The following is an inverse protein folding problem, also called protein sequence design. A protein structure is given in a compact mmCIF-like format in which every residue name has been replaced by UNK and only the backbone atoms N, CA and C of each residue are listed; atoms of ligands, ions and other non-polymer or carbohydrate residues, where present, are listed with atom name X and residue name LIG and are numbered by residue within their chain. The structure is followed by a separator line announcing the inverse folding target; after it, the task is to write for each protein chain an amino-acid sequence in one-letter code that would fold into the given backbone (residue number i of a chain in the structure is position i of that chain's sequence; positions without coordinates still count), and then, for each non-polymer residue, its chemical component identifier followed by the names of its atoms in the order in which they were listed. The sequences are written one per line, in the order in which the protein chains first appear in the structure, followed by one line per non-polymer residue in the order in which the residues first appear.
data_IF_352285913078
#
_entry.id   IF_352285913078
#
_cell.length_a   1.000
_cell.length_b   1.000
_cell.length_c   1.000
_cell.angle_alpha   90.00
_cell.angle_beta   90.00
_cell.angle_gamma   90.00
#
_symmetry.space_group_name_H-M   'P 1'
#
loop_
_entity.id
_entity.type
_entity.pdbx_description
1 polymer ?
#
# COMPACT_ATOMS: atom_id res chain seq x y z
N UNK A 1 25.02 -37.34 -30.40
CA UNK A 1 23.68 -36.47 -30.53
C UNK A 1 22.57 -36.70 -29.40
N UNK A 2 22.22 -35.28 -28.47
CA UNK A 2 21.19 -35.02 -27.79
C UNK A 2 20.91 -36.00 -26.95
N UNK A 3 20.86 -35.19 -25.43
CA UNK A 3 20.01 -34.15 -25.34
C UNK A 3 18.96 -33.91 -24.35
N UNK A 4 18.80 -33.95 -23.75
CA UNK A 4 17.74 -33.38 -22.37
C UNK A 4 17.28 -34.57 -21.32
N UNK A 5 17.14 -33.69 -20.37
CA UNK A 5 17.00 -32.54 -19.41
C UNK A 5 16.27 -32.69 -18.18
N UNK A 6 17.01 -32.19 -17.18
CA UNK A 6 16.55 -32.03 -15.44
C UNK A 6 15.76 -31.47 -15.10
N UNK A 7 14.71 -31.76 -15.19
CA UNK A 7 13.07 -30.52 -14.40
C UNK A 7 13.62 -30.27 -13.02
N UNK A 8 13.62 -28.68 -12.82
CA UNK A 8 14.19 -28.39 -11.33
C UNK A 8 12.74 -28.17 -11.16
N UNK A 9 12.13 -28.79 -9.90
CA UNK A 9 11.36 -28.44 -8.78
C UNK A 9 11.00 -27.48 -8.49
N UNK A 10 10.63 -25.88 -8.70
CA UNK A 10 10.47 -24.84 -8.33
C UNK A 10 9.42 -24.73 -7.21
N UNK A 11 9.89 -25.03 -5.34
CA UNK A 11 9.03 -25.46 -4.17
C UNK A 11 8.15 -23.43 -4.34
N UNK A 12 6.92 -23.99 -4.71
CA UNK A 12 5.67 -22.57 -4.19
C UNK A 12 5.96 -22.47 -2.57
N UNK A 13 6.56 -21.57 -2.41
CA UNK A 13 6.51 -20.86 -0.67
C UNK A 13 5.12 -20.02 -0.87
N UNK A 14 3.84 -20.74 0.24
CA UNK A 14 2.99 -19.79 0.86
C UNK A 14 3.48 -19.31 2.11
N UNK A 15 3.51 -17.87 1.33
CA UNK A 15 3.86 -16.86 2.17
C UNK A 15 2.09 -17.08 3.30
N UNK A 16 2.23 -17.26 4.73
CA UNK A 16 0.78 -17.13 5.22
C UNK A 16 0.75 -18.11 6.45
N UNK A 17 2.25 -18.02 6.94
CA UNK A 17 2.04 -18.26 8.10
C UNK A 17 3.26 -17.47 9.68
N UNK A 18 1.93 -17.00 9.97
CA UNK A 18 2.61 -16.22 10.87
C UNK A 18 3.50 -16.43 11.86
N UNK A 19 4.99 -16.30 11.72
CA UNK A 19 6.24 -17.24 12.88
C UNK A 19 6.11 -17.02 13.78
N UNK A 20 5.73 -17.36 14.76
CA UNK A 20 5.75 -17.71 16.14
C UNK A 20 7.13 -16.57 16.39
N UNK A 21 6.91 -15.74 17.28
CA UNK A 21 7.88 -14.72 17.44
C UNK A 21 9.00 -14.97 18.99
N UNK A 22 9.56 -15.98 18.66
CA UNK A 22 10.57 -16.25 19.02
C UNK A 22 11.11 -14.53 19.66
N UNK A 23 10.90 -13.60 21.09
CA UNK A 23 11.80 -12.81 21.10
C UNK A 23 13.15 -12.68 21.01
N UNK A 24 13.58 -12.04 20.39
CA UNK A 24 14.89 -11.51 19.42
C UNK A 24 15.53 -10.26 21.04
N UNK A 25 16.50 -10.82 21.69
CA UNK A 25 17.31 -9.95 22.03
C UNK A 25 18.02 -8.44 21.13
N UNK A 26 17.55 -8.37 20.23
CA UNK A 26 17.83 -7.56 19.09
C UNK A 26 17.23 -5.91 20.10
N UNK A 27 18.12 -4.86 19.82
CA UNK A 27 17.13 -3.62 20.14
C UNK A 27 16.25 -3.28 19.04
N UNK A 28 15.02 -2.75 19.68
CA UNK A 28 13.96 -2.75 18.40
C UNK A 28 14.64 -1.67 17.30
N UNK A 29 13.64 -2.34 16.42
CA UNK A 29 14.29 -1.10 15.23
C UNK A 29 14.15 0.50 15.14
N UNK A 30 14.38 1.75 14.44
CA UNK A 30 13.84 2.47 14.07
C UNK A 30 13.19 2.89 13.18
N UNK A 31 12.12 3.77 12.62
CA UNK A 31 11.74 3.87 11.64
C UNK A 31 12.88 4.55 10.68
N UNK A 32 13.74 5.28 10.74
CA UNK A 32 15.21 5.66 9.96
C UNK A 32 15.82 4.22 9.27
N UNK A 33 15.74 3.17 10.34
CA UNK A 33 16.42 1.71 9.82
C UNK A 33 15.56 1.14 8.98
N UNK A 34 13.95 1.08 9.32
CA UNK A 34 12.94 0.68 8.24
C UNK A 34 13.22 1.35 6.72
N UNK A 35 13.33 3.40 6.56
CA UNK A 35 13.63 3.57 5.59
C UNK A 35 14.27 3.58 4.96
N UNK A 36 15.56 3.63 5.36
CA UNK A 36 16.92 3.13 4.23
C UNK A 36 16.88 1.70 4.40
N UNK A 37 16.38 0.73 4.89
CA UNK A 37 16.11 -0.91 4.21
C UNK A 37 14.93 -0.63 3.06
N UNK A 38 13.86 0.01 3.12
CA UNK A 38 12.55 -0.04 2.10
C UNK A 38 13.39 0.96 0.97
N UNK A 39 14.20 1.88 1.17
CA UNK A 39 15.23 2.64 0.15
C UNK A 39 16.03 1.96 -1.17
N UNK A 40 16.49 0.84 0.00
CA UNK A 40 17.56 0.34 -0.87
C UNK A 40 16.37 -0.96 -1.45
N UNK A 41 15.49 -1.57 -0.98
CA UNK A 41 14.80 -2.39 -1.60
C UNK A 41 14.43 -1.24 -3.15
N UNK A 42 13.71 -0.57 -3.02
CA UNK A 42 13.55 0.24 -4.33
C UNK A 42 14.60 0.90 -5.28
N UNK A 43 15.53 1.11 -4.64
CA UNK A 43 16.68 1.60 -5.41
C UNK A 43 17.36 0.47 -6.57
N UNK A 44 17.51 -0.81 -5.81
CA UNK A 44 17.79 -2.53 -6.17
C UNK A 44 16.73 -2.36 -7.01
N UNK A 45 15.25 -2.31 -7.25
CA UNK A 45 14.18 -2.39 -7.90
C UNK A 45 14.71 -1.59 -9.55
N UNK A 46 14.57 -0.23 -9.13
CA UNK A 46 15.25 0.76 -9.98
C UNK A 46 16.21 0.82 -11.16
N UNK A 47 17.35 -0.34 -10.42
CA UNK A 47 18.99 -0.48 -11.04
C UNK A 47 18.10 -1.90 -11.89
N UNK A 48 17.26 -2.47 -11.30
CA UNK A 48 17.67 -3.68 -12.43
C UNK A 48 17.13 -3.68 -13.60
N UNK A 49 18.04 -4.14 -14.53
CA UNK A 49 18.15 -4.82 -15.92
C UNK A 49 17.26 -5.73 -16.28
N UNK A 50 16.12 -5.11 -16.78
CA UNK A 50 15.07 -6.44 -17.01
C UNK A 50 14.64 -6.16 -18.45
N UNK A 51 13.70 -6.82 -19.60
CA UNK A 51 13.54 -6.79 -20.72
C UNK A 51 12.03 -6.81 -20.48
N UNK A 52 11.38 -7.23 -19.48
CA UNK A 52 10.34 -7.72 -18.97
C UNK A 52 9.31 -6.06 -19.25
N UNK A 53 8.18 -6.50 -19.53
CA UNK A 53 7.26 -4.85 -19.71
C UNK A 53 6.73 -4.42 -19.04
N UNK A 54 6.16 -5.47 -18.04
CA UNK A 54 5.72 -5.17 -16.62
C UNK A 54 6.45 -4.74 -15.42
N UNK A 55 8.15 -5.18 -15.39
CA UNK A 55 8.97 -4.94 -14.40
C UNK A 55 9.46 -3.02 -15.15
N UNK A 56 9.38 -3.09 -16.55
CA UNK A 56 9.58 -1.64 -16.85
C UNK A 56 8.82 -0.62 -16.69
N UNK A 57 7.29 -1.09 -16.46
CA UNK A 57 5.84 0.18 -16.30
C UNK A 57 6.31 0.00 -15.48
N UNK A 58 6.67 -0.51 -14.45
CA UNK A 58 6.70 -0.63 -12.60
C UNK A 58 7.64 0.65 -12.31
N UNK A 59 8.88 0.12 -12.82
CA UNK A 59 9.61 1.26 -12.43
C UNK A 59 9.59 3.04 -13.15
N UNK A 60 9.12 2.41 -13.90
CA UNK A 60 8.13 4.24 -15.06
C UNK A 60 7.79 4.64 -13.50
N UNK A 61 6.84 4.04 -12.99
CA UNK A 61 5.74 4.02 -12.18
C UNK A 61 6.25 4.76 -10.43
N UNK A 62 7.25 4.16 -10.56
CA UNK A 62 8.27 4.08 -9.28
C UNK A 62 8.42 5.14 -9.70
N UNK A 63 9.57 6.10 -10.39
CA UNK A 63 10.34 7.08 -10.26
C UNK A 63 9.19 8.34 -10.40
N UNK A 64 7.71 8.19 -11.18
CA UNK A 64 6.90 9.15 -11.01
C UNK A 64 6.56 9.29 -9.91
N UNK A 65 6.20 8.28 -8.62
CA UNK A 65 5.47 8.37 -6.95
C UNK A 65 6.98 9.08 -6.76
N UNK A 66 7.62 8.58 -6.80
CA UNK A 66 9.06 9.31 -5.82
C UNK A 66 9.37 10.55 -6.00
N UNK A 67 9.13 10.99 -7.51
CA UNK A 67 9.22 12.75 -7.80
C UNK A 67 8.09 13.69 -7.09
N UNK A 68 6.63 12.87 -7.15
CA UNK A 68 5.61 13.44 -6.95
C UNK A 68 5.59 13.46 -5.09
N UNK A 69 6.21 12.16 -4.01
CA UNK A 69 6.71 12.86 -2.98
C UNK A 69 7.54 13.70 -2.60
N UNK A 70 8.54 13.53 -3.25
CA UNK A 70 9.41 14.46 -3.04
C UNK A 70 9.01 16.06 -3.34
N UNK A 71 8.44 16.35 -4.06
CA UNK A 71 7.38 17.59 -4.25
C UNK A 71 6.57 17.83 -3.08
N UNK A 72 5.79 17.17 -2.56
CA UNK A 72 5.29 16.57 -1.11
C UNK A 72 5.94 17.25 -0.19
N UNK A 73 7.01 17.39 -0.21
CA UNK A 73 8.54 17.70 1.02
C UNK A 73 8.88 18.71 0.36
N UNK A 74 8.67 19.12 -0.64
CA UNK A 74 9.09 20.69 -0.95
C UNK A 74 7.83 21.50 -0.20
N UNK A 75 6.55 21.39 -0.43
CA UNK A 75 5.63 22.31 0.11
C UNK A 75 4.78 22.18 1.22
N UNK A 76 5.42 21.27 2.07
CA UNK A 76 4.77 20.83 3.55
C UNK A 76 5.94 20.61 4.44
N UNK A 77 5.84 20.52 5.09
CA UNK A 77 6.54 20.34 6.79
C UNK A 77 6.00 18.78 7.39
N UNK A 78 6.91 17.83 7.77
CA UNK A 78 6.54 16.62 7.86
C UNK A 78 5.12 16.84 8.98
N UNK A 79 5.10 17.63 9.90
CA UNK A 79 4.12 17.69 10.82
C UNK A 79 2.57 18.16 10.32
N UNK A 80 2.94 18.48 9.17
CA UNK A 80 1.53 18.93 8.17
C UNK A 80 1.16 18.11 6.69
N UNK A 81 1.79 16.66 6.79
CA UNK A 81 1.58 15.99 6.24
C UNK A 81 0.81 14.44 6.64
N UNK A 82 -0.03 13.70 6.23
CA UNK A 82 -0.51 12.53 6.84
C UNK A 82 -0.45 11.30 5.87
N UNK A 83 -0.65 10.47 6.42
CA UNK A 83 -1.17 9.26 5.39
C UNK A 83 -2.44 8.65 5.66
N UNK A 84 -3.18 8.56 4.34
CA UNK A 84 -4.61 7.71 4.62
C UNK A 84 -3.86 6.39 4.63
N UNK A 85 -4.25 5.24 5.64
CA UNK A 85 -4.04 4.29 5.52
C UNK A 85 -5.02 2.89 5.97
N UNK A 86 -5.59 2.22 5.21
CA UNK A 86 -6.24 0.72 5.01
C UNK A 86 -5.90 -0.48 5.24
N UNK A 87 -4.52 -0.59 5.03
CA UNK A 87 -4.06 -1.82 4.83
C UNK A 87 -4.30 -2.30 4.07
N UNK A 88 -5.15 -2.20 2.65
CA UNK A 88 -4.92 -2.60 1.36
C UNK A 88 -3.86 -1.94 0.42
N UNK A 89 -3.70 -3.26 -0.23
CA UNK A 89 -2.80 -3.46 -1.07
C UNK A 89 -1.97 -2.05 -1.56
N UNK A 90 -3.05 -0.84 -2.15
CA UNK A 90 -2.80 0.23 -2.92
C UNK A 90 -2.02 0.74 -1.77
N UNK A 91 -2.69 1.52 -0.54
CA UNK A 91 -1.77 2.24 0.30
C UNK A 91 -0.64 1.37 0.93
N UNK A 92 -0.35 0.39 1.05
CA UNK A 92 0.66 -0.33 1.26
C UNK A 92 1.83 -0.03 0.50
N UNK A 93 1.50 0.16 -0.95
CA UNK A 93 2.45 0.29 -2.35
C UNK A 93 3.15 1.98 -1.58
N UNK A 94 2.12 2.82 -0.93
CA UNK A 94 2.58 4.29 -1.16
C UNK A 94 2.59 4.70 -0.35
N UNK A 95 2.69 3.55 1.16
CA UNK A 95 3.71 3.82 2.19
C UNK A 95 4.79 3.49 1.90
N UNK A 96 5.16 2.31 1.82
CA UNK A 96 6.41 1.81 1.51
C UNK A 96 7.29 3.24 0.30
N UNK A 97 6.83 3.44 -1.01
CA UNK A 97 7.17 4.86 -1.25
C UNK A 97 7.60 6.15 -0.61
N UNK A 98 6.78 6.32 0.66
CA UNK A 98 6.80 7.52 1.23
C UNK A 98 8.18 6.87 1.98
N UNK A 99 7.92 5.94 3.17
CA UNK A 99 9.19 5.61 3.53
C UNK A 99 10.79 5.77 2.99
N UNK A 100 10.72 4.85 1.65
CA UNK A 100 11.82 5.16 0.90
C UNK A 100 12.38 6.66 0.50
N UNK A 101 11.52 7.55 0.60
CA UNK A 101 11.78 8.89 0.44
C UNK A 101 12.32 9.66 1.18
N UNK A 102 11.86 9.33 2.54
CA UNK A 102 11.79 10.11 3.90
C UNK A 102 13.81 10.23 4.28
N UNK A 103 13.73 11.87 4.52
CA UNK A 103 15.43 12.22 4.63
C UNK A 103 16.30 11.70 5.71
N UNK A 104 17.13 11.11 5.27
CA UNK A 104 18.01 10.38 6.52
C UNK A 104 18.59 10.79 7.34
N UNK A 105 18.95 11.07 8.54
CA UNK A 105 19.30 12.20 9.53
C UNK A 105 20.22 12.25 9.80
N UNK A 106 21.12 12.24 8.61
CA UNK A 106 22.01 12.49 8.14
C UNK A 106 22.43 14.12 7.44
N UNK A 107 20.91 14.06 6.62
CA UNK A 107 20.51 15.40 5.99
C UNK A 107 20.43 16.45 6.75
N UNK A 108 20.20 17.58 6.35
CA UNK A 108 19.87 18.85 7.03
C UNK A 108 18.85 19.24 7.89
N UNK A 109 18.14 18.22 8.15
CA UNK A 109 16.80 18.15 8.52
C UNK A 109 16.97 17.98 10.26
N UNK A 110 16.45 18.57 10.97
CA UNK A 110 16.36 19.00 12.50
C UNK A 110 16.28 17.98 13.27
N UNK A 111 15.60 16.66 13.15
CA UNK A 111 15.50 15.86 13.75
C UNK A 111 14.74 14.93 12.36
N UNK A 112 15.14 13.45 12.71
CA UNK A 112 14.11 12.32 11.68
C UNK A 112 13.40 12.41 12.21
N UNK A 113 12.29 11.96 12.11
CA UNK A 113 10.72 11.56 12.01
C UNK A 113 10.94 9.98 12.94
N UNK A 114 10.04 10.22 14.17
CA UNK A 114 10.12 8.70 14.85
C UNK A 114 8.79 8.02 14.78
N UNK A 115 7.86 8.43 14.31
CA UNK A 115 6.19 8.30 13.43
C UNK A 115 6.26 8.82 12.24
N UNK A 116 5.28 8.41 11.53
CA UNK A 116 4.76 8.17 10.32
C UNK A 116 3.16 8.76 10.67
N UNK A 117 2.87 10.33 10.78
CA UNK A 117 1.43 10.67 10.90
C UNK A 117 0.41 10.24 9.82
N UNK A 118 -0.69 9.07 10.65
CA UNK A 118 -1.77 8.75 9.26
C UNK A 118 -2.82 8.49 10.27
N UNK A 119 -3.82 8.61 9.23
CA UNK A 119 -5.54 8.23 9.35
C UNK A 119 -5.61 6.76 9.13
N UNK A 120 -6.88 5.87 10.01
CA UNK A 120 -7.34 5.05 9.60
C UNK A 120 -9.18 5.16 9.91
N UNK A 121 -10.10 5.14 8.57
CA UNK A 121 -11.24 5.55 9.19
C UNK A 121 -11.69 3.89 8.41
N UNK A 122 -12.16 3.18 9.94
CA UNK A 122 -13.14 1.65 9.85
C UNK A 122 -13.93 1.96 9.28
N UNK A 123 -14.27 0.63 8.57
CA UNK A 123 -15.57 0.30 7.82
C UNK A 123 -16.31 -0.29 9.35
N UNK A 124 -17.65 -0.08 9.62
CA UNK A 124 -18.30 -0.53 10.18
C UNK A 124 -18.33 -2.29 10.70
N UNK A 125 -18.07 -2.64 9.45
CA UNK A 125 -18.33 -4.18 9.38
C UNK A 125 -16.80 -4.46 8.36
N UNK A 126 -15.73 -4.56 8.99
CA UNK A 126 -14.11 -5.02 8.97
C UNK A 126 -13.70 -6.30 8.84
N UNK A 127 -12.95 -6.62 7.96
CA UNK A 127 -12.63 -7.91 7.81
C UNK A 127 -11.74 -7.84 9.30
N UNK A 128 -11.71 -8.71 10.41
CA UNK A 128 -10.70 -9.14 11.44
C UNK A 128 -9.50 -9.18 10.48
N UNK A 129 -9.26 -9.90 9.74
CA UNK A 129 -7.83 -10.04 9.19
C UNK A 129 -7.15 -9.14 8.55
N UNK A 130 -7.96 -7.74 8.33
CA UNK A 130 -7.56 -6.52 7.92
C UNK A 130 -7.29 -5.69 9.16
N UNK A 131 -8.12 -5.85 10.42
CA UNK A 131 -7.70 -5.02 11.39
C UNK A 131 -5.99 -5.67 12.19
N UNK A 132 -6.37 -6.57 11.92
CA UNK A 132 -4.69 -7.22 12.25
C UNK A 132 -4.18 -6.94 11.59
N UNK A 133 -4.08 -6.85 10.43
CA UNK A 133 -2.83 -6.09 9.28
C UNK A 133 -2.62 -5.67 9.44
N UNK A 134 -3.40 -4.01 9.36
CA UNK A 134 -3.46 -2.98 9.65
C UNK A 134 -2.52 -2.90 11.24
N UNK A 135 -2.98 -3.35 12.28
CA UNK A 135 -1.97 -2.98 13.73
C UNK A 135 -0.92 -3.78 13.65
N UNK A 136 -1.17 -4.70 12.85
CA UNK A 136 0.83 -5.15 12.64
C UNK A 136 1.40 -4.12 11.81
N UNK A 137 1.09 -4.12 10.80
CA UNK A 137 1.66 -3.28 9.51
C UNK A 137 2.32 -1.62 10.38
N UNK A 138 1.01 -0.78 11.29
CA UNK A 138 1.31 0.28 11.66
C UNK A 138 2.57 0.19 12.62
N UNK A 139 2.48 -1.13 13.37
CA UNK A 139 3.87 -1.02 14.10
C UNK A 139 5.24 -1.70 13.47
N UNK A 140 5.11 -2.17 12.58
CA UNK A 140 6.73 -2.70 11.77
C UNK A 140 6.63 -0.93 11.43
N UNK A 141 5.84 -0.43 10.33
CA UNK A 141 5.89 0.64 9.73
C UNK A 141 6.25 2.23 10.25
N UNK A 142 5.92 2.31 11.81
CA UNK A 142 6.08 3.32 12.99
C UNK A 142 5.12 4.46 12.34
N UNK A 143 3.73 4.10 12.40
CA UNK A 143 2.55 4.37 12.08
C UNK A 143 1.95 5.64 13.40
N UNK A 144 2.09 6.32 13.46
CA UNK A 144 1.12 7.19 14.40
C UNK A 144 -0.34 7.29 13.70
N UNK A 145 -1.10 6.34 13.85
CA UNK A 145 -2.61 5.96 13.33
C UNK A 145 -3.69 5.88 14.56
N UNK A 146 -4.44 7.25 14.05
CA UNK A 146 -5.70 7.83 14.58
C UNK A 146 -6.75 7.04 13.73
N UNK A 147 -7.52 6.69 14.70
CA UNK A 147 -8.61 5.37 14.06
C UNK A 147 -9.86 6.42 14.51
N UNK A 148 -11.12 6.42 13.64
CA UNK A 148 -12.04 6.90 13.29
C UNK A 148 -12.90 5.44 12.59
N UNK A 149 -14.08 5.34 13.39
CA UNK A 149 -15.08 4.27 13.30
C UNK A 149 -16.27 5.02 13.55
N UNK A 150 -16.81 6.40 11.95
CA UNK A 150 -17.26 6.97 11.33
C UNK A 150 -17.76 7.44 10.11
N UNK A 151 -18.61 8.01 9.23
CA UNK A 151 -18.85 7.92 7.53
C UNK A 151 -17.16 8.77 7.80
N UNK A 152 -16.71 8.73 5.97
CA UNK A 152 -15.67 9.31 5.48
C UNK A 152 -15.45 10.67 6.13
N UNK A 153 -16.47 11.47 6.09
CA UNK A 153 -16.29 13.01 5.74
C UNK A 153 -16.38 13.17 7.57
N UNK A 154 -17.32 12.97 8.29
CA UNK A 154 -17.06 13.37 9.81
C UNK A 154 -15.70 12.65 10.43
N UNK A 155 -15.27 11.87 9.84
CA UNK A 155 -14.00 11.25 10.35
C UNK A 155 -12.55 12.17 9.50
N UNK A 156 -12.99 12.86 8.35
CA UNK A 156 -11.73 14.07 8.45
C UNK A 156 -12.03 15.16 9.03
N UNK A 157 -13.15 15.27 9.20
CA UNK A 157 -13.73 17.02 10.25
C UNK A 157 -13.17 16.18 11.38
N UNK A 158 -13.56 15.37 12.59
CA UNK A 158 -12.91 15.12 13.46
C UNK A 158 -11.51 14.98 13.44
N UNK A 159 -10.56 14.30 12.43
CA UNK A 159 -9.07 14.36 12.34
C UNK A 159 -8.39 15.40 12.45
N UNK A 160 -8.87 16.20 11.78
CA UNK A 160 -8.61 17.60 11.43
C UNK A 160 -8.99 19.36 12.43
N UNK A 161 -10.01 18.52 13.33
CA UNK A 161 -10.23 19.32 14.25
C UNK A 161 -9.11 18.84 15.55
N UNK A 162 -8.71 17.40 15.60
CA UNK A 162 -8.03 17.12 16.48
C UNK A 162 -6.20 17.38 16.27
N UNK A 163 -5.95 17.54 14.70
CA UNK A 163 -4.55 17.46 13.99
C UNK A 163 -4.68 19.09 13.27
N UNK A 164 -4.73 20.29 13.93
CA UNK A 164 -5.39 21.19 12.95
C UNK A 164 -3.88 21.56 12.25
N UNK A 165 -2.69 20.64 12.04
CA UNK A 165 -1.71 21.52 11.59
C UNK A 165 -1.55 20.53 10.41
N UNK A 166 -2.44 19.79 10.14
CA UNK A 166 -1.94 18.81 8.85
C UNK A 166 -2.91 19.51 7.49
N UNK A 167 -2.62 19.68 6.53
CA UNK A 167 -2.25 20.31 5.48
C UNK A 167 -2.62 19.84 4.24
N UNK A 168 -2.06 18.45 4.15
CA UNK A 168 -1.97 17.51 3.09
C UNK A 168 -1.51 16.18 3.30
N UNK A 169 -2.85 15.26 2.79
CA UNK A 169 -2.59 13.54 3.04
C UNK A 169 -3.05 13.03 1.62
N UNK A 170 -1.60 12.02 1.87
CA UNK A 170 -1.35 10.95 1.10
C UNK A 170 -2.47 9.87 0.82
N UNK A 171 -3.07 9.76 -0.63
CA UNK A 171 -4.30 8.16 -0.53
C UNK A 171 -3.72 7.42 -1.90
N UNK A 172 -4.08 6.78 -1.75
CA UNK A 172 -3.78 5.32 -2.71
C UNK A 172 -4.98 5.19 -3.55
N UNK A 173 -5.74 6.18 -3.79
CA UNK A 173 -6.49 6.05 -5.13
C UNK A 173 -6.15 6.01 -6.49
N UNK A 174 -6.67 4.90 -7.06
CA UNK A 174 -5.86 4.81 -8.64
C UNK A 174 -6.72 4.95 -9.69
N UNK A 175 -6.21 5.64 -10.88
CA UNK A 175 -7.45 6.17 -12.07
C UNK A 175 -8.81 5.32 -12.61
N UNK A 176 -8.60 3.96 -12.01
CA UNK A 176 -9.47 2.83 -12.29
C UNK A 176 -10.27 2.87 -11.12
N UNK A 177 -9.56 3.48 -9.73
CA UNK A 177 -11.25 3.40 -8.56
C UNK A 177 -12.28 4.34 -8.59
N UNK A 178 -13.50 4.26 -7.87
CA UNK A 178 -14.58 5.11 -7.98
C UNK A 178 -14.22 6.47 -7.55
N UNK A 179 -14.37 7.20 -8.88
CA UNK A 179 -13.94 8.95 -8.58
C UNK A 179 -12.68 9.20 -8.67
N UNK A 180 -11.90 8.40 -9.27
CA UNK A 180 -10.04 8.42 -9.46
C UNK A 180 -10.00 8.99 -11.32
N UNK A 181 -10.99 9.15 -11.66
CA UNK A 181 -10.51 8.82 -13.50
C UNK A 181 -10.31 10.25 -13.45
N UNK A 182 -10.51 11.31 -13.25
CA UNK A 182 -10.23 12.90 -13.11
C UNK A 182 -9.25 13.51 -12.36
N UNK A 183 -8.42 12.65 -11.59
CA UNK A 183 -7.75 13.04 -10.06
C UNK A 183 -6.34 13.52 -11.23
N UNK A 184 -5.50 14.56 -10.55
CA UNK A 184 -4.12 14.70 -10.70
C UNK A 184 -3.25 14.15 -9.47
N UNK A 185 -1.85 14.48 -9.90
CA UNK A 185 -1.20 14.00 -8.25
C UNK A 185 -1.61 15.14 -7.41
N UNK A 186 -2.23 16.19 -7.69
CA UNK A 186 -2.32 16.85 -6.13
C UNK A 186 -3.65 17.88 -6.55
N UNK A 187 -4.64 17.45 -5.88
CA UNK A 187 -6.00 17.82 -5.69
C UNK A 187 -6.43 18.55 -4.59
N UNK A 188 -7.31 19.86 -4.75
CA UNK A 188 -7.95 20.02 -2.94
C UNK A 188 -8.96 18.97 -3.47
N UNK A 189 -9.65 18.88 -1.92
CA UNK A 189 -11.04 18.33 -1.84
C UNK A 189 -11.82 19.30 -1.79
N UNK A 190 -12.82 18.93 -2.26
CA UNK A 190 -14.09 19.23 -3.06
C UNK A 190 -15.06 20.44 -1.90
N UNK A 191 -15.46 21.60 -2.26
CA UNK A 191 -16.00 22.60 -1.68
C UNK A 191 -16.58 22.18 -0.10
N UNK A 192 -17.35 21.00 -0.48
CA UNK A 192 -18.38 20.56 0.31
C UNK A 192 -17.59 19.70 1.43
N UNK A 193 -16.23 19.70 1.63
CA UNK A 193 -15.21 18.46 2.43
C UNK A 193 -14.37 19.37 3.21
N UNK A 194 -14.15 18.54 4.51
CA UNK A 194 -13.22 19.51 5.27
C UNK A 194 -11.98 19.52 3.76
N UNK A 195 -11.15 21.19 4.34
CA UNK A 195 -10.21 21.47 3.08
C UNK A 195 -8.51 21.17 3.81
N UNK A 196 -8.30 20.12 2.40
CA UNK A 196 -6.71 19.86 2.85
C UNK A 196 -6.09 19.26 1.19
N UNK A 197 -5.37 19.44 1.01
CA UNK A 197 -4.58 18.63 -0.50
C UNK A 197 -4.75 17.09 -0.32
N UNK A 198 -5.03 16.48 -1.06
CA UNK A 198 -4.43 15.29 -1.56
C UNK A 198 -3.78 14.89 -2.55
N UNK A 199 -2.92 14.24 -2.17
CA UNK A 199 -1.85 14.23 -2.74
C UNK A 199 -1.44 12.51 -3.19
N UNK A 200 -2.03 12.16 -4.69
CA UNK A 200 -1.89 10.90 -5.42
C UNK A 200 -0.75 10.34 -6.35
N UNK A 201 0.42 9.85 -5.33
CA UNK A 201 1.12 9.19 -6.01
C UNK A 201 1.58 8.26 -6.61
N UNK A 202 0.69 7.27 -6.64
CA UNK A 202 0.52 6.07 -7.05
C UNK A 202 -0.95 6.15 -8.24
N UNK A 203 -1.27 7.62 -8.46
CA UNK A 203 -2.37 7.64 -9.08
C UNK A 203 -2.96 6.65 -10.62
N UNK A 204 -1.60 6.59 -11.21
CA UNK A 204 -1.52 6.24 -13.05
C UNK A 204 -1.32 4.50 -12.83
N UNK A 205 -1.06 4.13 -11.83
CA UNK A 205 -0.41 2.40 -11.62
C UNK A 205 -1.55 1.28 -12.03
N UNK A 206 -1.56 -0.03 -12.21
CA UNK A 206 -2.12 -0.46 -12.77
C UNK A 206 -1.86 -1.79 -12.06
N UNK A 207 -2.90 -2.70 -12.03
CA UNK A 207 -3.15 -3.90 -10.79
C UNK A 207 -2.20 -4.75 -10.71
N UNK A 208 -1.35 -5.00 -12.12
CA UNK A 208 -0.15 -5.97 -11.92
C UNK A 208 0.74 -5.10 -11.60
N UNK A 209 1.17 -3.64 -11.82
CA UNK A 209 2.71 -3.15 -10.90
C UNK A 209 2.30 -2.73 -9.56
N UNK A 210 1.08 -3.03 -8.81
CA UNK A 210 0.60 -2.95 -7.31
C UNK A 210 1.20 -3.99 -7.10
N UNK A 211 1.30 -5.16 -7.62
CA UNK A 211 1.22 -7.06 -7.22
C UNK A 211 2.62 -7.37 -7.58
N UNK A 212 3.62 -6.79 -8.66
CA UNK A 212 4.46 -7.12 -8.33
C UNK A 212 6.05 -6.55 -7.90
N UNK A 213 5.33 -4.81 -7.44
CA UNK A 213 5.97 -4.01 -6.80
C UNK A 213 5.93 -4.82 -4.81
N UNK A 214 4.69 -5.33 -4.96
CA UNK A 214 4.39 -6.06 -3.72
C UNK A 214 5.42 -7.27 -3.01
N UNK A 215 5.51 -7.70 -4.39
CA UNK A 215 5.88 -9.43 -4.63
C UNK A 215 7.52 -9.37 -5.12
N UNK A 216 7.98 -8.32 -5.53
CA UNK A 216 9.18 -7.77 -6.14
C UNK A 216 10.40 -7.63 -4.31
N UNK A 217 9.48 -6.51 -3.91
CA UNK A 217 10.23 -6.18 -2.46
C UNK A 217 9.95 -7.45 -1.04
N UNK A 218 9.24 -8.78 -1.24
CA UNK A 218 8.79 -9.17 -0.38
C UNK A 218 8.46 -8.63 0.46
N UNK A 219 7.57 -7.90 0.58
CA UNK A 219 6.30 -7.26 1.52
C UNK A 219 5.37 -7.64 1.90
N UNK A 220 4.87 -8.45 3.67
CA UNK A 220 3.83 -8.70 4.32
C UNK A 220 2.43 -7.73 3.10
N UNK A 221 1.68 -8.52 3.23
CA UNK A 221 0.44 -7.95 2.48
C UNK A 221 -1.12 -8.66 3.17
N UNK A 222 -2.30 -8.01 3.65
CA UNK A 222 -3.16 -8.92 4.21
C UNK A 222 -3.70 -10.07 3.56
N UNK A 223 -3.97 -11.57 4.28
CA UNK A 223 -4.12 -12.69 4.04
C UNK A 223 -5.08 -13.09 3.36
N UNK A 224 -6.21 -12.19 2.84
CA UNK A 224 -6.76 -12.47 2.24
C UNK A 224 -7.13 -12.09 0.94
N UNK A 225 -5.99 -11.40 0.61
CA UNK A 225 -5.67 -11.42 -0.65
C UNK A 225 -5.02 -12.92 -1.48
N UNK A 226 -4.17 -13.60 -0.48
CA UNK A 226 -4.23 -15.01 -0.82
C UNK A 226 -5.68 -15.79 -1.22
N UNK A 227 -6.40 -15.85 -0.58
CA UNK A 227 -7.66 -16.22 -0.64
C UNK A 227 -8.67 -16.21 -1.85
N UNK A 228 -8.21 -15.35 -2.89
CA UNK A 228 -8.68 -14.33 -3.96
C UNK A 228 -9.68 -13.47 -3.47
N UNK A 229 -9.38 -13.11 -2.81
CA UNK A 229 -9.84 -11.28 -2.59
C UNK A 229 -9.04 -10.39 -3.28
N UNK A 230 -9.53 -9.08 -4.41
CA UNK A 230 -8.93 -8.43 -5.30
C UNK A 230 -9.16 -6.78 -4.77
N UNK A 231 -9.73 -6.41 -4.06
CA UNK A 231 -10.48 -5.41 -3.22
C UNK A 231 -11.54 -5.74 -2.13
N UNK A 232 -10.74 -4.62 -0.94
CA UNK A 232 -11.22 -5.39 0.21
C UNK A 232 -12.18 -3.89 0.88
N UNK A 233 -13.66 -4.40 1.24
CA UNK A 233 -14.10 -3.64 1.75
C UNK A 233 -14.72 -4.17 2.76
N UNK A 234 -16.18 -3.91 3.19
CA UNK A 234 -16.55 -4.32 4.23
C UNK A 234 -16.96 -6.07 3.99
N UNK A 235 -17.22 -6.84 5.44
CA UNK A 235 -17.54 -8.28 5.37
C UNK A 235 -19.46 -7.99 4.59
N UNK A 236 -19.78 -7.74 3.98
CA UNK A 236 -21.12 -7.49 3.59
C UNK A 236 -21.32 -7.05 1.85
N UNK A 237 -20.53 -6.37 1.79
CA UNK A 237 -20.10 -5.89 0.40
C UNK A 237 -19.16 -6.54 -0.79
N UNK A 238 -18.82 -7.52 0.15
CA UNK A 238 -16.82 -8.29 -0.22
C UNK A 238 -17.35 -9.62 -0.26
N UNK A 239 -16.56 -10.11 -1.66
CA UNK A 239 -16.57 -11.41 -1.90
C UNK A 239 -14.72 -11.86 -2.63
N UNK A 240 -14.36 -13.11 -2.72
CA UNK A 240 -13.32 -13.85 -3.23
C UNK A 240 -13.85 -13.08 -4.87
N UNK A 241 -12.77 -12.83 -5.78
CA UNK A 241 -13.00 -12.71 -6.89
C UNK A 241 -13.18 -13.84 -8.00
N UNK A 242 -14.28 -13.67 -8.21
CA UNK A 242 -15.07 -15.17 -9.44
C UNK A 242 -13.68 -15.56 -10.65
N UNK A 243 -13.09 -14.19 -10.78
CA UNK A 243 -12.23 -14.97 -12.49
C UNK A 243 -10.61 -15.29 -11.73
N UNK A 244 -10.84 -16.26 -10.24
CA UNK A 244 -10.09 -16.12 -9.22
C UNK A 244 -10.44 -17.44 -9.06
N UNK A 245 -11.63 -18.06 -9.15
CA UNK A 245 -11.90 -19.45 -8.80
C UNK A 245 -11.05 -20.57 -9.55
N UNK A 246 -10.86 -21.73 -8.87
CA UNK A 246 -9.99 -22.41 -9.45
C UNK A 246 -10.91 -23.93 -10.14
N UNK A 247 -10.58 -24.08 -11.31
CA UNK A 247 -11.65 -24.87 -12.33
C UNK A 247 -11.68 -26.43 -11.42
N UNK A 248 -12.95 -26.59 -11.28
CA UNK A 248 -13.67 -27.85 -10.60
C UNK A 248 -13.50 -27.85 -9.38
N UNK A 249 -13.54 -26.48 -8.85
CA UNK A 249 -13.56 -26.31 -7.34
C UNK A 249 -13.62 -25.04 -7.08
N UNK A 250 -15.31 -24.62 -7.08
CA UNK A 250 -15.37 -23.20 -6.50
C UNK A 250 -15.23 -23.13 -4.86
N UNK A 251 -14.94 -23.46 -4.35
CA UNK A 251 -14.72 -23.64 -2.87
C UNK A 251 -13.12 -22.50 -3.42
N UNK A 252 -12.33 -22.87 -3.94
CA UNK A 252 -11.08 -22.33 -4.01
C UNK A 252 -11.04 -21.35 -4.92
N UNK A 253 -9.77 -20.50 -4.37
CA UNK A 253 -9.23 -19.38 -5.28
C UNK A 253 -7.68 -19.37 -5.22
N UNK A 254 -7.62 -18.90 -6.92
CA UNK A 254 -6.25 -18.79 -6.62
C UNK A 254 -5.94 -17.13 -5.93
N UNK A 255 -4.77 -16.75 -5.63
CA UNK A 255 -4.45 -15.46 -5.07
C UNK A 255 -4.40 -14.59 -5.99
N UNK A 256 -4.73 -13.35 -5.35
CA UNK A 256 -5.15 -11.87 -5.88
C UNK A 256 -4.08 -11.42 -7.07
N UNK A 257 -2.59 -11.73 -6.71
CA UNK A 257 -1.67 -11.09 -7.73
C UNK A 257 -1.17 -12.35 -8.75
N UNK A 258 -2.32 -13.36 -9.39
CA UNK A 258 -2.79 -13.66 -10.30
C UNK A 258 -3.70 -13.23 -11.40
N UNK A 259 -4.42 -12.33 -10.82
CA UNK A 259 -5.20 -11.16 -11.39
C UNK A 259 -4.34 -10.74 -12.17
N UNK A 260 -5.45 -10.66 -13.87
CA UNK A 260 -4.40 -9.47 -14.76
C UNK A 260 -4.97 -8.32 -15.13
N UNK A 261 -6.18 -8.32 -15.48
CA UNK A 261 -6.80 -7.35 -15.57
C UNK A 261 -7.26 -6.29 -14.31
N UNK A 262 -7.44 -4.78 -14.68
CA UNK A 262 -7.60 -3.88 -13.90
C UNK A 262 -9.44 -3.74 -13.70
N UNK A 263 -10.18 -4.13 -14.46
CA UNK A 263 -11.12 -3.97 -14.62
C UNK A 263 -11.65 -4.92 -14.15
N UNK A 264 -11.32 -6.07 -14.06
CA UNK A 264 -11.57 -7.17 -13.12
C UNK A 264 -11.54 -7.02 -11.94
N UNK A 265 -11.08 -6.24 -10.90
CA UNK A 265 -10.36 -5.94 -9.52
C UNK A 265 -11.77 -6.00 -8.81
N UNK A 266 -12.85 -5.56 -9.47
CA UNK A 266 -14.25 -4.82 -8.34
C UNK A 266 -14.99 -5.99 -8.52
N UNK A 267 -14.92 -7.42 -9.30
CA UNK A 267 -15.93 -8.45 -9.61
C UNK A 267 -16.50 -9.05 -8.35
N UNK A 268 -15.36 -9.04 -7.34
CA UNK A 268 -16.11 -9.53 -6.05
C UNK A 268 -16.90 -8.67 -5.42
N UNK A 269 -17.09 -7.36 -5.94
CA UNK A 269 -17.80 -6.26 -4.62
C UNK A 269 -19.44 -6.11 -5.40
N UNK A 270 -20.10 -6.07 -4.41
CA UNK A 270 -21.20 -5.90 -4.57
C UNK A 270 -21.79 -4.17 -4.93
N UNK A 271 -22.57 -4.35 -6.22
CA UNK A 271 -23.00 -3.44 -6.86
C UNK A 271 -23.57 -2.72 -6.15
#
# INVERSE_FOLDING_TARGET
MNQDSSSAQAGSRVNGTAKPSSASDAPPRTLEQVAVELRRKVVDLLQLQTNDELLQNLQKQVRISLEVIEESFKRYRPDELSLSYNGGKDCLVLLVLILACLPSSTSTFSRFPEHLQSIFIIPYDSFPEVEEFVATSAREYFLELSRYVLPMRPALDAYLDEKPNIKAIWIGTRRVDPNGGHLTHFDYTDKDWPQFMRIHPVIDWHYAEIWAFIRYLDLEYCPLYDRGFTSLGGVGDTQPNPALAVENDPSRFRPAYELKEDNEERLGRDR
#
